data_IF_390297851092
#
_entry.id   IF_390297851092
#
_cell.length_a   1.000
_cell.length_b   1.000
_cell.length_c   1.000
_cell.angle_alpha   90.00
_cell.angle_beta   90.00
_cell.angle_gamma   90.00
#
_symmetry.space_group_name_H-M   'P 1'
#
loop_
_entity.id
_entity.type
_entity.pdbx_description
1 polymer ?
#
# COMPACT_ATOMS: atom_id res chain seq x y z
N UNK A 1 -9.89 30.04 -8.48
CA UNK A 1 -8.52 29.31 -7.84
C UNK A 1 -9.24 27.82 -8.00
N UNK A 2 -8.63 27.21 -8.56
CA UNK A 2 -8.37 25.68 -8.85
C UNK A 2 -7.97 25.03 -7.49
N UNK A 3 -8.74 24.68 -6.33
CA UNK A 3 -7.84 24.07 -5.55
C UNK A 3 -6.98 22.48 -5.99
N UNK A 4 -5.30 22.96 -5.57
CA UNK A 4 -4.91 21.55 -5.87
C UNK A 4 -5.04 20.76 -5.54
N UNK A 5 -5.76 19.63 -6.46
CA UNK A 5 -5.98 18.69 -5.85
C UNK A 5 -4.77 17.69 -5.02
N UNK A 6 -4.73 17.40 -3.85
CA UNK A 6 -3.53 16.32 -2.88
C UNK A 6 -3.61 15.61 -3.63
N UNK A 7 -2.21 14.76 -3.40
CA UNK A 7 -1.72 13.63 -4.14
C UNK A 7 -2.32 12.86 -2.94
N UNK A 8 -3.11 11.68 -2.89
CA UNK A 8 -3.40 10.57 -2.05
C UNK A 8 -1.78 9.67 -1.47
N UNK A 9 -1.47 9.58 -0.50
CA UNK A 9 -1.03 8.82 0.73
C UNK A 9 -1.47 7.59 0.38
N UNK A 10 -0.38 6.54 -0.47
CA UNK A 10 -0.83 5.28 -0.54
C UNK A 10 -0.19 4.61 0.75
N UNK A 11 -1.35 3.72 1.12
CA UNK A 11 -0.73 2.89 2.57
C UNK A 11 -0.96 1.35 2.40
N UNK A 12 0.16 0.55 1.78
CA UNK A 12 -0.08 -1.01 1.71
C UNK A 12 -0.35 -1.76 3.27
N UNK A 13 -1.40 -2.83 3.16
CA UNK A 13 -1.55 -3.35 4.75
C UNK A 13 -2.21 -2.39 5.46
N UNK A 14 -3.38 -2.18 5.40
CA UNK A 14 -4.18 -0.48 6.01
C UNK A 14 -5.19 -1.20 6.59
N UNK A 15 -5.66 -2.36 6.35
CA UNK A 15 -7.01 -3.34 7.52
C UNK A 15 -6.74 -3.22 8.53
N UNK A 16 -5.78 -3.40 9.39
CA UNK A 16 -5.15 -3.43 10.60
C UNK A 16 -4.31 -2.63 11.20
N UNK A 17 -4.10 -2.87 12.46
CA UNK A 17 -2.90 -2.14 13.36
C UNK A 17 -2.16 -1.02 12.72
N UNK A 18 -0.55 -0.59 12.55
CA UNK A 18 -0.06 0.40 12.22
C UNK A 18 -1.01 1.04 11.11
N UNK A 19 -0.93 -0.06 10.12
CA UNK A 19 -1.27 0.86 9.07
C UNK A 19 -2.75 0.94 8.80
N UNK A 20 -3.91 0.62 9.84
CA UNK A 20 -5.50 1.63 9.59
C UNK A 20 -4.55 2.67 10.68
N UNK A 21 -3.64 2.60 11.30
CA UNK A 21 -4.29 4.23 12.57
C UNK A 21 -3.06 5.00 11.64
N UNK A 22 -2.30 4.48 11.07
CA UNK A 22 -1.70 5.97 10.12
C UNK A 22 -2.96 5.78 8.81
N UNK A 23 -3.81 5.56 8.38
CA UNK A 23 -4.60 5.81 7.52
C UNK A 23 -6.08 6.64 8.48
N UNK A 24 -6.20 6.13 8.98
CA UNK A 24 -7.26 7.05 9.70
C UNK A 24 -6.15 8.57 10.58
N UNK A 25 -5.05 8.71 10.80
CA UNK A 25 -4.83 10.03 11.19
C UNK A 25 -4.37 10.45 9.88
N UNK A 26 -4.25 10.19 8.87
CA UNK A 26 -3.88 11.28 7.63
C UNK A 26 -5.25 11.78 6.41
N UNK A 27 -6.39 10.82 6.95
CA UNK A 27 -7.80 11.19 7.22
C UNK A 27 -8.84 12.06 8.11
N UNK A 28 -8.27 12.23 9.28
CA UNK A 28 -8.11 13.11 10.48
C UNK A 28 -7.91 14.33 10.16
N UNK A 29 -6.73 14.72 9.68
CA UNK A 29 -5.97 15.30 8.57
C UNK A 29 -6.74 16.02 7.22
N UNK A 30 -7.85 15.50 7.16
CA UNK A 30 -8.25 15.67 5.71
C UNK A 30 -7.37 15.45 4.29
N UNK A 31 -6.40 14.56 4.14
CA UNK A 31 -5.70 14.41 3.25
C UNK A 31 -5.92 12.99 2.87
N UNK A 32 -6.52 12.84 1.38
CA UNK A 32 -6.49 11.59 0.67
C UNK A 32 -5.65 10.25 0.92
N UNK A 33 -6.60 9.28 1.01
CA UNK A 33 -5.74 7.69 1.54
C UNK A 33 -6.18 6.87 1.05
N UNK A 34 -5.30 6.12 -0.36
CA UNK A 34 -5.55 4.95 -0.63
C UNK A 34 -4.72 3.48 0.05
N UNK A 35 -5.54 2.57 0.29
CA UNK A 35 -5.11 1.27 1.23
C UNK A 35 -4.99 0.36 0.20
N UNK A 36 -4.34 -1.02 0.50
CA UNK A 36 -4.27 -2.26 -0.02
C UNK A 36 -5.20 -2.74 1.42
N UNK A 37 -5.67 -3.89 1.16
CA UNK A 37 -6.25 -4.92 2.09
C UNK A 37 -5.86 -6.19 1.25
N UNK A 38 -5.91 -6.96 2.37
CA UNK A 38 -5.72 -8.69 1.93
C UNK A 38 -7.36 -9.24 2.31
N UNK A 39 -7.57 -9.09 3.41
CA UNK A 39 -8.45 -9.17 3.96
C UNK A 39 -9.72 -8.20 4.60
N UNK A 40 -11.00 -8.78 3.74
CA UNK A 40 -11.83 -7.32 4.01
C UNK A 40 -12.58 -7.66 6.05
N UNK A 41 -12.11 -7.09 6.36
CA UNK A 41 -12.31 -6.78 8.20
C UNK A 41 -13.40 -5.16 8.33
N UNK A 42 -14.07 -5.89 9.27
CA UNK A 42 -15.10 -4.17 9.59
C UNK A 42 -14.62 -3.08 9.46
N UNK A 43 -13.13 -2.72 9.68
CA UNK A 43 -12.45 -1.60 9.58
C UNK A 43 -12.10 -1.25 8.35
N UNK A 44 -11.78 -2.05 7.07
CA UNK A 44 -12.51 -1.40 5.76
C UNK A 44 -13.34 -0.36 5.49
N UNK A 45 -14.57 -1.32 5.73
CA UNK A 45 -16.10 -0.54 5.56
C UNK A 45 -15.70 0.72 6.53
N UNK A 46 -15.33 0.95 7.61
CA UNK A 46 -14.96 2.40 8.74
C UNK A 46 -14.12 3.03 7.85
N UNK A 47 -13.18 2.76 6.83
CA UNK A 47 -12.14 3.49 6.20
C UNK A 47 -12.81 4.21 5.05
N UNK A 48 -13.59 3.53 4.27
CA UNK A 48 -14.15 3.89 3.51
C UNK A 48 -15.59 4.91 3.37
N UNK A 49 -16.18 4.75 4.59
CA UNK A 49 -16.84 6.00 4.79
C UNK A 49 -16.16 6.85 5.56
N UNK A 50 -14.86 7.06 6.12
CA UNK A 50 -13.90 8.34 6.55
C UNK A 50 -13.28 8.77 4.85
N UNK A 51 -13.73 8.58 3.43
CA UNK A 51 -13.03 8.46 2.79
C UNK A 51 -12.04 8.29 2.09
N UNK A 52 -11.14 7.06 2.00
CA UNK A 52 -10.31 6.02 1.78
C UNK A 52 -10.58 5.46 0.37
N UNK A 53 -9.92 5.42 -0.43
CA UNK A 53 -9.83 4.43 -1.63
C UNK A 53 -9.40 3.07 -0.78
N UNK A 54 -10.15 2.18 -0.79
CA UNK A 54 -9.96 0.54 -0.15
C UNK A 54 -9.55 -0.76 -1.53
N UNK A 55 -8.31 -1.20 -1.65
CA UNK A 55 -8.09 -1.93 -3.26
C UNK A 55 -7.91 -3.31 -2.57
N UNK A 56 -8.40 -4.22 -2.35
CA UNK A 56 -8.10 -5.51 -2.78
C UNK A 56 -6.79 -5.94 -3.23
N UNK A 57 -6.13 -6.46 -2.72
CA UNK A 57 -4.96 -6.97 -3.30
C UNK A 57 -4.31 -7.94 -3.08
N UNK A 58 -3.54 -9.21 -3.05
CA UNK A 58 -2.73 -10.23 -3.01
C UNK A 58 -1.11 -9.96 -3.31
N UNK A 59 -0.42 -9.80 -2.45
CA UNK A 59 1.10 -9.76 -2.54
C UNK A 59 1.73 -10.55 -2.55
N UNK A 60 1.44 -11.82 -2.22
CA UNK A 60 1.93 -13.56 -2.66
C UNK A 60 2.51 -13.69 -4.03
N UNK A 61 1.84 -13.16 -4.87
CA UNK A 61 2.17 -13.50 -6.26
C UNK A 61 2.93 -11.86 -7.04
N UNK A 62 3.54 -11.79 -8.16
CA UNK A 62 4.16 -10.40 -8.67
C UNK A 62 2.89 -10.09 -9.44
N UNK A 63 1.97 -10.90 -10.06
CA UNK A 63 0.47 -10.46 -10.83
C UNK A 63 -0.46 -9.92 -10.28
N UNK A 64 -0.70 -10.07 -8.34
CA UNK A 64 -1.33 -9.64 -7.65
C UNK A 64 -0.62 -8.10 -6.86
N UNK A 65 0.90 -7.88 -7.33
CA UNK A 65 1.45 -6.76 -6.85
C UNK A 65 1.40 -5.67 -8.17
N UNK A 66 1.30 -6.40 -9.25
CA UNK A 66 1.46 -5.52 -10.46
C UNK A 66 -0.48 -5.26 -10.57
N UNK A 67 -0.85 -5.79 -10.69
CA UNK A 67 -2.71 -5.80 -10.75
C UNK A 67 -2.71 -4.65 -9.59
N UNK A 68 -2.19 -4.64 -8.51
CA UNK A 68 -2.79 -3.51 -7.73
C UNK A 68 -1.72 -2.07 -8.14
N UNK A 69 -0.63 -2.37 -8.51
CA UNK A 69 -0.17 -1.24 -9.28
C UNK A 69 -1.11 -0.29 -10.25
N UNK A 70 -1.67 -1.42 -11.20
CA UNK A 70 -2.75 -0.94 -12.21
C UNK A 70 -3.78 -0.01 -12.15
N UNK A 71 -4.30 -0.94 -10.85
CA UNK A 71 -5.68 -0.35 -9.91
C UNK A 71 -5.28 1.04 -9.18
N UNK A 72 -4.19 1.29 -8.49
CA UNK A 72 -4.08 2.88 -8.01
C UNK A 72 -3.34 3.84 -9.53
N UNK A 73 -2.71 3.32 -9.89
CA UNK A 73 -2.72 4.13 -11.53
C UNK A 73 -4.35 4.52 -12.31
N UNK A 74 -5.15 3.41 -11.93
CA UNK A 74 -6.34 4.33 -12.23
C UNK A 74 -7.65 5.02 -11.61
N UNK A 75 -6.99 4.72 -10.54
CA UNK A 75 -7.44 5.61 -9.43
C UNK A 75 -6.89 7.60 -9.19
N UNK A 76 -5.73 7.22 -9.47
CA UNK A 76 -4.77 9.00 -9.00
C UNK A 76 -3.59 9.12 -9.95
N UNK A 77 -3.56 10.28 -10.36
CA UNK A 77 -2.17 10.58 -11.53
C UNK A 77 -1.12 11.29 -10.60
N UNK A 78 -0.84 10.88 -9.45
CA UNK A 78 0.04 11.37 -8.64
C UNK A 78 0.26 10.65 -6.98
N UNK A 79 0.89 10.22 -6.85
CA UNK A 79 1.16 10.07 -5.03
C UNK A 79 1.64 11.13 -4.17
N UNK A 80 1.27 11.53 -3.18
CA UNK A 80 2.10 12.28 -2.09
C UNK A 80 3.12 11.45 -1.59
N UNK A 81 2.89 10.20 -1.45
CA UNK A 81 4.46 9.13 -0.58
C UNK A 81 3.24 7.62 -0.82
N UNK A 82 4.21 6.83 -0.75
CA UNK A 82 3.80 5.35 -0.79
C UNK A 82 4.30 5.06 1.22
N UNK A 83 3.44 3.78 1.79
CA UNK A 83 3.71 3.64 2.63
C UNK A 83 4.43 2.13 2.84
N UNK A 84 4.91 1.54 2.70
CA UNK A 84 5.13 -0.25 2.56
C UNK A 84 5.09 -0.36 3.85
N UNK A 85 3.87 -0.83 4.31
CA UNK A 85 3.95 -1.78 5.42
C UNK A 85 2.67 -3.18 5.50
N UNK A 86 2.76 -2.99 4.28
CA UNK A 86 1.79 -4.90 4.12
C UNK A 86 2.86 -5.67 4.56
N UNK A 87 2.91 -6.48 5.64
CA UNK A 87 3.18 -7.38 6.32
C UNK A 87 2.62 -8.60 6.11
N UNK A 88 3.81 -9.74 6.32
CA UNK A 88 3.25 -11.13 6.64
C UNK A 88 4.16 -11.85 7.54
N UNK A 89 3.67 -12.60 8.17
CA UNK A 89 4.93 -13.58 9.06
C UNK A 89 4.25 -15.06 9.03
N UNK A 90 5.61 -15.69 8.79
CA UNK A 90 5.07 -17.02 8.54
C UNK A 90 5.73 -18.00 9.72
N UNK A 91 5.35 -18.75 10.82
CA UNK A 91 6.62 -19.36 11.98
C UNK A 91 6.80 -20.47 10.65
N UNK A 92 8.13 -21.17 11.30
CA UNK A 92 8.65 -22.17 10.55
C UNK A 92 8.14 -23.37 11.59
N UNK A 93 7.49 -24.33 10.77
CA UNK A 93 6.62 -25.34 10.98
C UNK A 93 7.51 -26.78 10.91
N UNK A 94 7.72 -27.20 11.94
CA UNK A 94 7.72 -29.25 11.68
C UNK A 94 7.60 -29.26 9.85
N UNK A 95 8.16 -30.01 9.14
CA UNK A 95 7.65 -30.28 8.09
C UNK A 95 7.57 -29.56 7.08
N UNK A 96 7.38 -28.25 7.52
CA UNK A 96 7.54 -26.86 6.10
C UNK A 96 9.20 -26.69 5.91
N UNK A 97 8.87 -26.09 4.59
CA UNK A 97 10.60 -26.33 4.10
C UNK A 97 10.70 -24.73 4.33
N UNK A 98 12.27 -24.31 4.84
CA UNK A 98 12.70 -23.50 5.42
C UNK A 98 12.76 -22.23 4.01
N UNK A 99 13.11 -23.08 2.64
CA UNK A 99 13.47 -22.12 1.69
C UNK A 99 12.12 -21.14 0.96
N UNK A 100 10.89 -21.90 1.00
CA UNK A 100 9.36 -22.23 0.86
C UNK A 100 9.38 -21.09 2.50
N UNK A 101 9.41 -20.99 3.33
CA UNK A 101 9.15 -20.15 4.59
C UNK A 101 9.35 -18.17 3.74
N UNK A 102 11.23 -18.63 3.65
CA UNK A 102 11.79 -17.33 3.00
C UNK A 102 11.65 -16.89 2.16
N UNK A 103 10.92 -17.72 0.75
CA UNK A 103 10.52 -17.43 -0.80
C UNK A 103 9.22 -16.33 0.03
N UNK A 104 8.28 -16.98 1.00
CA UNK A 104 7.01 -16.24 1.11
C UNK A 104 7.35 -15.19 1.99
N UNK A 105 8.25 -15.04 2.28
CA UNK A 105 8.30 -13.61 3.45
C UNK A 105 8.80 -12.57 2.70
N UNK A 106 10.07 -12.85 1.77
CA UNK A 106 11.08 -12.06 0.61
C UNK A 106 9.84 -11.53 -0.48
N UNK A 107 8.84 -12.04 -0.35
CA UNK A 107 7.42 -11.93 -1.54
C UNK A 107 7.04 -10.74 -1.24
N UNK A 108 6.50 -10.56 0.22
CA UNK A 108 6.24 -9.42 1.14
C UNK A 108 7.07 -8.34 1.13
N UNK A 109 8.07 -8.29 1.89
CA UNK A 109 8.40 -7.37 2.33
C UNK A 109 10.27 -7.14 1.36
N UNK A 110 10.04 -7.92 0.41
CA UNK A 110 11.03 -7.21 -0.51
C UNK A 110 10.54 -7.09 -2.16
N UNK A 111 9.80 -8.10 -2.60
CA UNK A 111 9.63 -8.37 -3.77
C UNK A 111 8.37 -7.10 -4.13
N UNK A 112 7.46 -7.17 -3.23
CA UNK A 112 6.55 -5.84 -3.38
C UNK A 112 6.64 -4.96 -3.32
N UNK A 113 7.53 -4.18 -1.97
CA UNK A 113 7.91 -2.84 -2.44
C UNK A 113 8.87 -2.49 -3.32
N UNK A 114 9.48 -3.41 -3.94
CA UNK A 114 10.61 -2.91 -5.35
C UNK A 114 9.80 -2.89 -6.22
N UNK A 115 8.67 -4.09 -6.74
CA UNK A 115 7.94 -3.85 -7.87
C UNK A 115 7.18 -2.66 -7.76
N UNK A 116 6.35 -2.96 -6.89
CA UNK A 116 5.42 -1.47 -6.89
C UNK A 116 6.65 -0.02 -7.03
N UNK A 117 7.51 -0.13 -5.95
CA UNK A 117 7.75 1.36 -6.22
C UNK A 117 8.58 1.36 -7.73
N UNK A 118 8.88 0.47 -8.73
CA UNK A 118 9.04 0.42 -10.34
C UNK A 118 8.07 0.94 -10.91
N UNK A 119 6.52 -0.03 -10.64
CA UNK A 119 5.31 0.09 -11.01
C UNK A 119 5.29 1.70 -10.95
N UNK A 120 4.92 2.06 -10.30
CA UNK A 120 4.26 3.39 -9.59
C UNK A 120 5.28 4.66 -9.89
N UNK A 121 6.44 4.45 -10.20
CA UNK A 121 7.36 5.75 -9.92
C UNK A 121 7.42 7.19 -10.96
N UNK A 122 6.53 6.65 -12.05
CA UNK A 122 6.06 8.34 -12.90
C UNK A 122 4.93 8.69 -11.78
N UNK A 123 4.20 7.79 -10.56
CA UNK A 123 3.02 8.67 -10.06
C UNK A 123 3.87 9.98 -8.85
N UNK A 124 4.93 9.25 -8.12
CA UNK A 124 5.73 9.98 -7.57
C UNK A 124 6.73 11.02 -7.88
N UNK A 125 6.63 10.54 -9.29
CA UNK A 125 8.10 11.86 -9.65
C UNK A 125 7.18 13.07 -9.34
N UNK A 126 7.82 14.63 -9.53
CA UNK A 126 7.82 15.60 -9.27
C UNK A 126 7.41 16.59 -10.52
N UNK A 127 5.82 16.52 -10.98
CA UNK A 127 5.94 17.03 -12.24
C UNK A 127 5.24 18.66 -11.58
N UNK A 128 5.87 19.23 -12.22
CA UNK A 128 6.10 20.48 -11.35
C UNK A 128 5.53 20.68 -9.79
N UNK A 129 6.19 19.93 -9.06
CA UNK A 129 5.83 19.75 -7.33
C UNK A 129 7.11 19.09 -6.90
N UNK A 130 6.76 18.91 -5.40
CA UNK A 130 8.08 18.16 -4.85
C UNK A 130 7.73 16.42 -5.38
N UNK A 131 8.82 15.96 -5.66
CA UNK A 131 8.60 14.09 -5.33
C UNK A 131 7.61 13.79 -4.51
N UNK A 132 6.88 12.71 -4.33
CA UNK A 132 6.72 11.95 -3.23
C UNK A 132 7.60 10.89 -2.66
N UNK A 133 7.61 11.09 -1.72
CA UNK A 133 8.21 10.43 -0.77
C UNK A 133 8.06 8.92 -0.86
N UNK A 134 8.68 7.88 -0.32
CA UNK A 134 8.72 6.54 0.02
C UNK A 134 9.45 5.82 1.22
N UNK A 135 8.47 5.43 2.33
CA UNK A 135 9.06 4.64 3.05
C UNK A 135 8.63 3.66 3.68
N UNK A 136 9.53 2.86 4.42
CA UNK A 136 9.18 1.38 4.60
C UNK A 136 9.16 1.39 6.28
N UNK A 137 8.40 0.16 6.45
CA UNK A 137 8.39 -0.53 7.62
C UNK A 137 9.07 -1.98 7.91
N UNK A 138 10.25 -1.66 8.83
CA UNK A 138 11.42 -2.80 8.87
C UNK A 138 11.30 -3.67 10.06
#
# INVERSE_FOLDING_TARGET
MGNAQQRPILITGGGRRIGLAIAHHFLNLRHPVIVSYRTEYPSIEGLRKAGAVCIEADFSTDEGILDFADKVKATTTGLRAVIHNASAWRAEKPGTSLSETLSAMLQIHVNAPYLLNHALQNLLRGHGHAAGDIIHFT
#
